data_IF_579971572506
#
_entry.id   IF_579971572506
#
_cell.length_a   1.000
_cell.length_b   1.000
_cell.length_c   1.000
_cell.angle_alpha   90.00
_cell.angle_beta   90.00
_cell.angle_gamma   90.00
#
_symmetry.space_group_name_H-M   'P 1'
#
loop_
_entity.id
_entity.type
_entity.pdbx_description
1 polymer ?
#
# COMPACT_ATOMS: atom_id res chain seq x y z
N UNK A 1 -12.63 -24.90 -12.89
CA UNK A 1 -12.39 -24.42 -11.88
C UNK A 1 -11.62 -23.48 -13.25
N UNK A 2 -11.82 -21.96 -13.09
CA UNK A 2 -11.86 -21.29 -14.36
C UNK A 2 -10.49 -20.37 -13.21
N UNK A 3 -9.07 -20.49 -13.81
CA UNK A 3 -8.33 -19.75 -13.23
C UNK A 3 -7.99 -18.38 -13.70
N UNK A 4 -8.10 -17.66 -12.30
CA UNK A 4 -7.99 -16.15 -12.93
C UNK A 4 -6.59 -16.03 -12.86
N UNK A 5 -6.43 -15.23 -13.77
CA UNK A 5 -4.88 -14.98 -13.90
C UNK A 5 -5.07 -13.36 -13.47
N UNK A 6 -4.70 -13.34 -12.07
CA UNK A 6 -5.05 -11.42 -11.62
C UNK A 6 -3.88 -11.07 -12.17
N UNK A 7 -2.61 -11.16 -13.03
CA UNK A 7 -1.48 -10.28 -13.55
C UNK A 7 -2.27 -9.61 -15.10
N UNK A 8 -3.33 -10.51 -15.24
CA UNK A 8 -3.79 -9.56 -16.41
C UNK A 8 -5.00 -8.33 -15.65
N UNK A 9 -4.89 -7.99 -14.59
CA UNK A 9 -5.63 -6.94 -14.58
C UNK A 9 -4.65 -6.12 -13.22
N UNK A 10 -3.41 -6.37 -14.02
CA UNK A 10 -2.09 -5.37 -13.84
C UNK A 10 -2.11 -4.04 -13.59
N UNK A 11 -2.59 -3.55 -14.57
CA UNK A 11 -3.35 -1.74 -15.12
C UNK A 11 -4.56 -1.15 -14.61
N UNK A 12 -5.51 -2.25 -13.66
CA UNK A 12 -6.38 -1.55 -12.80
C UNK A 12 -5.96 -1.72 -11.47
N UNK A 13 -5.31 -2.67 -11.17
CA UNK A 13 -4.36 -2.64 -9.71
C UNK A 13 -3.74 -1.37 -9.53
N UNK A 14 -3.21 -1.21 -10.54
CA UNK A 14 -2.17 -0.08 -10.56
C UNK A 14 -2.96 1.82 -10.42
N UNK A 15 -4.07 1.27 -11.36
CA UNK A 15 -4.92 2.33 -11.80
C UNK A 15 -5.59 2.74 -10.04
N UNK A 16 -6.15 1.65 -9.19
CA UNK A 16 -7.17 1.53 -8.18
C UNK A 16 -5.94 2.47 -6.92
N UNK A 17 -4.81 1.53 -6.72
CA UNK A 17 -3.08 1.96 -5.94
C UNK A 17 -3.37 3.92 -6.07
N UNK A 18 -3.27 4.13 -7.21
CA UNK A 18 -3.16 5.71 -7.43
C UNK A 18 -4.74 6.34 -6.93
N UNK A 19 -5.29 6.11 -7.54
CA UNK A 19 -6.70 6.24 -6.95
C UNK A 19 -6.85 6.69 -5.62
N UNK A 20 -6.34 6.28 -4.55
CA UNK A 20 -7.16 5.91 -3.28
C UNK A 20 -5.79 6.89 -2.27
N UNK A 21 -4.65 6.67 -2.78
CA UNK A 21 -3.43 7.27 -2.27
C UNK A 21 -3.83 8.58 -1.40
N UNK A 22 -4.56 9.66 -2.66
CA UNK A 22 -4.66 10.91 -2.32
C UNK A 22 -6.13 11.40 -1.75
N UNK A 23 -7.01 10.15 -1.33
CA UNK A 23 -8.32 10.12 -0.47
C UNK A 23 -8.32 10.81 0.22
N UNK A 24 -7.44 10.42 1.32
CA UNK A 24 -7.12 11.12 3.07
C UNK A 24 -7.22 11.90 2.85
N UNK A 25 -6.85 12.99 2.28
CA UNK A 25 -6.70 14.58 2.02
C UNK A 25 -8.10 15.25 2.24
N UNK A 26 -8.67 14.11 1.47
CA UNK A 26 -9.83 14.81 0.94
C UNK A 26 -11.05 14.62 1.24
N UNK A 27 -11.21 13.24 2.00
CA UNK A 27 -11.87 12.69 2.74
C UNK A 27 -12.33 12.30 3.87
N UNK A 28 -11.01 12.38 4.64
CA UNK A 28 -10.68 12.15 6.00
C UNK A 28 -10.62 10.96 6.28
N UNK A 29 -10.71 9.62 5.50
CA UNK A 29 -10.63 8.33 5.36
C UNK A 29 -9.57 7.66 5.14
N UNK A 30 -9.16 6.55 6.08
CA UNK A 30 -7.74 6.30 5.90
C UNK A 30 -7.77 5.16 4.13
N UNK A 31 -6.82 5.30 3.86
CA UNK A 31 -6.62 4.02 2.23
C UNK A 31 -7.28 3.29 2.29
N UNK A 32 -7.10 2.30 3.40
CA UNK A 32 -7.48 1.01 3.54
C UNK A 32 -8.95 0.73 3.90
N UNK A 33 -9.74 1.78 4.45
CA UNK A 33 -10.92 1.85 4.49
C UNK A 33 -11.84 1.85 3.20
N UNK A 34 -11.17 2.95 2.52
CA UNK A 34 -11.92 3.15 1.39
C UNK A 34 -11.67 1.87 0.22
N UNK A 35 -10.73 1.23 0.49
CA UNK A 35 -10.85 -0.06 -0.32
C UNK A 35 -11.40 -1.54 0.18
N UNK A 36 -11.43 -1.22 1.65
CA UNK A 36 -12.49 -2.14 2.18
C UNK A 36 -13.84 -1.95 2.17
N UNK A 37 -14.23 -0.73 1.82
CA UNK A 37 -15.45 -0.21 1.98
C UNK A 37 -16.37 -0.53 0.15
N UNK A 38 -15.30 -0.31 -0.57
CA UNK A 38 -15.34 -0.89 -1.66
C UNK A 38 -15.22 -2.17 -2.11
N UNK A 39 -14.17 -3.11 -1.86
CA UNK A 39 -14.36 -4.63 -1.84
C UNK A 39 -16.23 -5.30 -0.98
N UNK A 40 -16.15 -4.76 -0.28
CA UNK A 40 -17.83 -4.92 0.73
C UNK A 40 -18.77 -4.60 -0.09
N UNK A 41 -18.82 -3.55 -1.04
CA UNK A 41 -19.67 -2.84 -2.28
C UNK A 41 -19.70 -3.80 -3.12
N UNK A 42 -18.56 -4.27 -3.62
CA UNK A 42 -19.02 -5.23 -4.84
C UNK A 42 -18.73 -6.83 -4.35
N UNK A 43 -19.27 -7.04 -3.61
CA UNK A 43 -19.59 -8.31 -2.93
C UNK A 43 -21.30 -8.18 -2.83
N UNK A 44 -21.57 -7.14 -1.77
CA UNK A 44 -22.97 -6.98 -1.55
C UNK A 44 -23.52 -6.95 -2.71
N UNK A 45 -22.97 -5.68 -3.89
CA UNK A 45 -23.40 -6.01 -5.43
C UNK A 45 -23.60 -7.56 -5.82
N UNK A 46 -22.56 -8.45 -6.04
CA UNK A 46 -22.79 -9.65 -6.27
C UNK A 46 -24.15 -10.03 -5.47
N UNK A 47 -23.91 -10.06 -4.44
CA UNK A 47 -25.01 -11.21 -4.02
C UNK A 47 -26.54 -10.90 -4.29
N UNK A 48 -26.49 -9.51 -4.41
CA UNK A 48 -27.73 -8.95 -5.27
C UNK A 48 -27.84 -9.32 -6.45
N UNK A 49 -26.95 -9.29 -7.23
CA UNK A 49 -26.64 -9.26 -8.97
C UNK A 49 -26.53 -10.71 -9.48
N UNK A 50 -25.55 -11.43 -8.87
CA UNK A 50 -25.22 -12.64 -9.50
C UNK A 50 -24.33 -12.66 -10.47
N UNK A 51 -23.67 -11.31 -10.30
CA UNK A 51 -22.94 -11.60 -11.51
C UNK A 51 -21.18 -11.84 -11.38
N UNK A 52 -20.79 -12.54 -11.90
CA UNK A 52 -19.46 -13.20 -11.51
C UNK A 52 -18.13 -11.97 -11.61
N UNK A 53 -18.26 -11.28 -12.62
CA UNK A 53 -17.46 -10.19 -12.76
C UNK A 53 -17.22 -9.08 -11.25
N UNK A 54 -18.19 -9.00 -10.66
CA UNK A 54 -17.85 -8.40 -9.29
C UNK A 54 -17.25 -9.33 -8.42
N UNK A 55 -17.18 -10.08 -8.36
CA UNK A 55 -16.30 -11.37 -7.38
C UNK A 55 -14.73 -10.47 -8.09
N UNK A 56 -14.46 -11.05 -9.15
CA UNK A 56 -13.44 -10.56 -10.13
C UNK A 56 -12.73 -8.89 -9.61
N UNK A 57 -13.88 -8.43 -9.73
CA UNK A 57 -13.34 -7.24 -9.35
C UNK A 57 -13.35 -6.96 -7.82
N UNK A 58 -13.53 -7.51 -6.70
CA UNK A 58 -13.77 -7.35 -5.65
C UNK A 58 -12.12 -8.30 -5.50
N UNK A 59 -11.68 -9.15 -6.04
CA UNK A 59 -10.11 -9.90 -5.76
C UNK A 59 -8.86 -8.91 -6.84
N UNK A 60 -10.02 -8.17 -7.34
CA UNK A 60 -8.89 -7.02 -7.64
C UNK A 60 -7.89 -6.01 -6.97
N UNK A 61 -9.45 -5.52 -5.94
CA UNK A 61 -9.46 -4.56 -5.02
C UNK A 61 -8.88 -5.09 -3.49
N UNK A 62 -8.77 -6.74 -3.27
CA UNK A 62 -7.87 -7.27 -2.74
C UNK A 62 -6.72 -7.35 -2.98
N UNK A 63 -6.53 -7.58 -3.91
CA UNK A 63 -5.17 -7.40 -4.78
C UNK A 63 -4.42 -6.15 -4.04
N UNK A 64 -5.22 -5.27 -4.50
CA UNK A 64 -4.56 -3.71 -4.17
C UNK A 64 -4.15 -3.29 -3.06
N UNK A 65 -5.30 -3.75 -2.02
CA UNK A 65 -5.39 -3.72 -0.92
C UNK A 65 -4.00 -4.23 0.21
N UNK A 66 -3.68 -5.50 -0.52
CA UNK A 66 -2.59 -6.30 -0.34
C UNK A 66 -1.02 -5.88 -0.52
N UNK A 67 -1.11 -5.45 -2.02
CA UNK A 67 0.19 -4.86 -2.66
C UNK A 67 0.27 -3.28 -1.81
N UNK A 68 -0.75 -2.81 -1.38
CA UNK A 68 -0.54 -1.34 -0.24
C UNK A 68 0.19 -1.99 1.09
N UNK A 69 0.32 -3.08 1.47
CA UNK A 69 0.89 -3.71 2.51
C UNK A 69 0.07 -3.85 3.93
N UNK A 70 -1.30 -3.73 3.04
CA UNK A 70 -2.41 -4.28 4.25
C UNK A 70 -2.46 -5.82 4.52
N UNK A 71 -2.54 -6.28 5.42
CA UNK A 71 -2.44 -7.78 6.15
C UNK A 71 -4.26 -8.23 5.49
N UNK A 72 -3.87 -9.42 5.24
CA UNK A 72 -5.25 -9.94 4.73
C UNK A 72 -6.19 -10.77 5.95
N UNK A 73 -5.54 -10.85 6.76
CA UNK A 73 -6.00 -11.50 7.87
C UNK A 73 -7.04 -10.94 9.19
N UNK A 74 -6.81 -9.41 8.53
CA UNK A 74 -7.19 -8.40 9.23
C UNK A 74 -8.76 -8.05 8.78
N UNK A 75 -9.24 -9.07 7.97
CA UNK A 75 -10.56 -8.87 6.83
C UNK A 75 -10.86 -10.57 6.17
N UNK A 76 -10.19 -11.14 6.96
CA UNK A 76 -10.19 -13.00 6.28
C UNK A 76 -11.84 -13.06 6.16
N UNK A 77 -12.22 -13.26 7.01
CA UNK A 77 -14.06 -13.66 6.86
C UNK A 77 -14.42 -13.10 5.86
N UNK A 78 -14.25 -11.76 5.07
CA UNK A 78 -14.98 -11.11 4.08
C UNK A 78 -14.42 -11.47 2.42
N UNK A 79 -13.02 -11.76 2.75
CA UNK A 79 -12.51 -12.04 1.59
C UNK A 79 -11.97 -13.67 1.30
N UNK A 80 -12.46 -14.29 2.30
CA UNK A 80 -12.31 -16.09 1.80
C UNK A 80 -13.72 -16.06 1.54
N UNK A 81 -14.94 -15.25 1.84
CA UNK A 81 -16.31 -15.83 1.55
C UNK A 81 -16.51 -14.70 -0.32
N UNK A 82 -15.66 -13.99 -0.66
CA UNK A 82 -15.18 -13.69 -1.81
C UNK A 82 -14.59 -14.63 -2.97
N UNK A 83 -13.76 -15.42 -2.26
CA UNK A 83 -13.07 -16.64 -2.68
C UNK A 83 -13.77 -17.51 -3.06
N UNK A 84 -14.24 -18.08 -1.90
CA UNK A 84 -15.53 -19.07 -1.74
C UNK A 84 -16.23 -19.04 -3.05
N UNK A 85 -17.18 -17.97 -2.91
CA UNK A 85 -18.14 -17.83 -4.00
C UNK A 85 -17.40 -17.37 -5.53
N UNK A 86 -16.29 -17.39 -5.72
CA UNK A 86 -15.81 -17.36 -6.70
C UNK A 86 -14.89 -18.52 -7.33
N UNK A 87 -15.06 -19.60 -6.22
CA UNK A 87 -14.67 -21.25 -6.47
C UNK A 87 -13.01 -21.27 -6.38
N UNK A 88 -12.19 -20.50 -5.76
CA UNK A 88 -11.33 -20.21 -5.38
C UNK A 88 -10.50 -20.32 -4.11
N UNK A 89 -9.09 -19.87 -3.44
CA UNK A 89 -8.84 -20.14 -2.24
C UNK A 89 -7.57 -19.06 -2.48
N UNK A 90 -6.96 -18.47 -1.15
CA UNK A 90 -6.06 -17.85 -0.90
C UNK A 90 -4.87 -18.36 -1.52
N UNK A 91 -4.31 -19.21 -1.38
CA UNK A 91 -2.91 -20.27 -1.75
C UNK A 91 -2.81 -20.26 -3.44
N UNK A 92 -3.84 -19.89 -3.87
CA UNK A 92 -4.27 -20.18 -5.31
C UNK A 92 -3.84 -18.36 -6.41
N UNK A 93 -4.84 -17.71 -5.46
CA UNK A 93 -4.38 -16.20 -5.87
C UNK A 93 -3.76 -15.48 -5.58
N UNK A 94 -2.84 -15.83 -4.44
CA UNK A 94 -1.97 -15.17 -3.77
C UNK A 94 -1.04 -15.78 -3.18
N UNK A 95 -0.35 -16.84 -3.88
CA UNK A 95 0.52 -17.87 -3.66
C UNK A 95 1.89 -17.60 -2.68
N UNK A 96 2.29 -16.39 -2.27
CA UNK A 96 3.66 -16.18 -1.74
C UNK A 96 4.24 -14.84 -1.61
N UNK A 97 4.04 -14.50 -0.45
CA UNK A 97 5.18 -13.80 0.25
C UNK A 97 5.37 -11.87 -0.59
N UNK A 98 4.83 -11.98 -1.92
CA UNK A 98 4.95 -10.31 -2.13
C UNK A 98 3.96 -9.49 -1.93
N UNK A 99 2.85 -10.07 -1.48
CA UNK A 99 1.65 -9.39 -0.67
C UNK A 99 1.42 -9.15 0.14
N UNK A 100 2.49 -9.79 1.32
CA UNK A 100 2.48 -8.56 3.08
C UNK A 100 3.62 -7.31 2.60
N UNK A 101 3.36 -6.02 3.02
CA UNK A 101 4.04 -4.90 3.42
C UNK A 101 5.42 -5.94 3.59
N UNK A 102 6.75 -5.51 3.25
CA UNK A 102 8.20 -5.82 3.47
C UNK A 102 7.84 -5.29 5.01
N UNK A 103 7.95 -6.04 5.72
CA UNK A 103 8.39 -5.89 7.38
C UNK A 103 9.89 -5.34 7.58
N UNK A 104 9.81 -4.51 7.80
CA UNK A 104 11.20 -3.65 8.30
C UNK A 104 11.85 -3.00 10.08
N UNK A 105 12.59 -3.40 9.85
CA UNK A 105 13.15 -3.66 11.36
C UNK A 105 13.23 -1.57 11.73
N UNK A 106 12.98 -1.31 12.15
CA UNK A 106 12.98 0.36 13.05
C UNK A 106 14.61 0.68 13.12
N UNK A 107 15.15 0.89 12.45
CA UNK A 107 17.15 1.05 12.51
C UNK A 107 16.96 2.24 12.02
N UNK A 108 18.36 2.55 11.39
CA UNK A 108 19.24 3.18 10.32
C UNK A 108 19.18 2.59 9.02
N UNK A 109 20.06 1.40 9.19
CA UNK A 109 20.79 0.52 8.27
C UNK A 109 19.62 -0.01 7.43
N UNK A 110 18.09 -0.45 8.22
CA UNK A 110 17.27 -0.91 7.57
C UNK A 110 16.61 0.34 6.94
N UNK A 111 16.11 1.50 7.31
CA UNK A 111 15.45 2.17 6.74
C UNK A 111 15.87 3.35 5.86
N UNK A 112 17.79 3.29 5.58
CA UNK A 112 18.29 3.94 4.73
C UNK A 112 18.45 2.61 3.31
N UNK A 113 18.18 1.33 3.44
CA UNK A 113 17.84 0.11 2.60
C UNK A 113 16.82 0.57 1.55
N UNK A 114 15.78 0.88 2.40
CA UNK A 114 14.43 1.59 1.40
C UNK A 114 14.52 2.99 0.70
N UNK A 115 14.96 3.87 0.87
CA UNK A 115 15.47 5.00 0.36
C UNK A 115 16.50 4.56 -0.43
N UNK A 116 16.49 4.17 -1.70
CA UNK A 116 17.35 3.73 -2.88
C UNK A 116 18.43 5.08 -2.99
N UNK A 117 17.83 6.39 -3.39
CA UNK A 117 18.17 7.10 -4.20
C UNK A 117 17.82 8.65 -3.53
N UNK A 118 18.96 9.21 -2.95
CA UNK A 118 18.58 10.40 -2.28
C UNK A 118 19.72 11.11 -2.60
N UNK A 119 19.88 11.83 -3.43
CA UNK A 119 21.06 12.36 -3.68
C UNK A 119 21.38 14.06 -3.37
N UNK A 120 22.61 14.53 -2.89
CA UNK A 120 23.30 15.28 -2.55
C UNK A 120 23.17 16.84 -3.66
N UNK A 121 21.87 17.03 -3.19
CA UNK A 121 21.53 18.18 -4.40
C UNK A 121 21.56 19.45 -3.00
N UNK A 122 21.96 21.08 -3.75
CA UNK A 122 21.72 22.11 -2.86
C UNK A 122 20.57 22.35 -2.24
N UNK A 123 19.15 22.24 -3.26
CA UNK A 123 18.19 22.66 -2.91
C UNK A 123 17.44 21.63 -2.15
N UNK A 124 18.03 20.32 -1.23
CA UNK A 124 16.97 19.23 -0.59
C UNK A 124 16.91 19.58 0.44
N UNK A 125 15.33 19.22 1.09
CA UNK A 125 14.84 19.45 2.17
C UNK A 125 15.78 18.82 3.76
N UNK A 126 16.18 17.85 2.99
CA UNK A 126 16.30 17.16 3.95
C UNK A 126 18.09 16.21 3.52
N UNK A 127 18.68 16.30 4.26
CA UNK A 127 20.27 15.27 4.20
C UNK A 127 19.27 13.61 4.84
N UNK A 128 20.21 12.60 3.57
CA UNK A 128 19.56 11.21 4.25
C UNK A 128 19.69 10.81 5.51
N UNK A 129 20.90 11.65 6.18
CA UNK A 129 20.82 10.87 7.81
C UNK A 129 19.63 11.92 8.64
N UNK A 130 19.45 13.41 8.26
CA UNK A 130 18.39 13.52 8.77
C UNK A 130 16.83 13.13 8.48
N UNK A 131 16.64 12.91 7.00
CA UNK A 131 15.47 12.10 6.66
C UNK A 131 15.47 10.50 7.35
N UNK A 132 16.23 10.12 7.68
CA UNK A 132 16.41 8.41 8.36
C UNK A 132 15.82 8.68 9.86
N UNK A 133 17.05 9.79 10.05
CA UNK A 133 16.57 10.34 11.82
C UNK A 133 15.07 10.60 12.08
N UNK A 134 14.62 11.29 11.39
CA UNK A 134 12.80 12.15 11.14
C UNK A 134 12.01 10.99 10.81
N UNK A 135 12.13 9.99 9.82
CA UNK A 135 11.32 8.54 9.82
C UNK A 135 11.05 7.79 11.02
N UNK A 136 12.60 7.54 11.65
CA UNK A 136 12.54 7.14 13.00
C UNK A 136 11.79 7.44 13.74
N UNK A 137 12.20 8.27 14.13
CA UNK A 137 11.66 9.71 14.95
C UNK A 137 9.93 9.76 15.40
N UNK A 138 9.54 9.79 13.99
CA UNK A 138 8.02 9.79 13.76
C UNK A 138 7.26 8.48 14.38
N UNK A 139 8.29 7.36 13.51
CA UNK A 139 7.38 6.37 13.75
C UNK A 139 7.41 5.96 15.28
N UNK A 140 8.74 6.14 15.29
CA UNK A 140 8.89 5.61 17.24
C UNK A 140 7.98 6.65 18.63
N UNK A 141 7.86 7.72 17.93
CA UNK A 141 7.29 8.42 18.82
C UNK A 141 4.95 8.41 18.31
N UNK A 142 5.14 7.64 17.33
CA UNK A 142 3.57 7.68 16.88
C UNK A 142 3.48 8.73 16.38
N UNK A 143 4.25 9.80 15.67
CA UNK A 143 3.81 10.98 15.42
C UNK A 143 2.63 11.11 14.45
N UNK A 144 1.31 11.08 15.07
CA UNK A 144 0.51 11.14 13.83
C UNK A 144 0.27 11.97 12.29
N UNK A 145 0.25 11.65 11.88
CA UNK A 145 0.38 12.52 10.61
C UNK A 145 1.01 11.92 9.33
N UNK A 146 0.53 12.75 7.78
CA UNK A 146 0.68 12.08 6.56
C UNK A 146 2.36 13.30 6.38
N UNK A 147 3.28 12.21 6.37
CA UNK A 147 4.50 13.11 5.61
C UNK A 147 5.03 12.74 4.42
N UNK A 148 5.29 13.73 3.84
CA UNK A 148 5.50 13.68 1.92
C UNK A 148 7.85 13.76 2.23
N UNK A 149 7.79 13.14 1.15
CA UNK A 149 9.09 13.35 1.50
C UNK A 149 9.78 12.79 -0.17
N UNK A 150 10.50 14.42 -0.85
CA UNK A 150 10.50 14.63 -2.01
C UNK A 150 12.53 14.87 -1.93
N UNK A 151 13.11 13.94 -3.14
CA UNK A 151 14.66 14.41 -3.99
C UNK A 151 14.42 14.57 -5.14
N UNK A 152 14.72 15.34 -5.52
CA UNK A 152 15.12 16.11 -7.18
C UNK A 152 16.67 15.78 -7.66
N UNK A 153 16.52 15.76 -8.89
CA UNK A 153 18.20 15.39 -9.58
C UNK A 153 18.60 16.40 -10.33
N UNK A 154 19.37 17.36 -10.24
CA UNK A 154 19.79 18.25 -11.07
C UNK A 154 19.00 19.60 -11.41
N UNK A 155 18.77 20.60 -12.65
CA UNK A 155 18.21 22.04 -12.44
C UNK A 155 17.22 21.47 -13.51
N UNK A 156 16.28 20.29 -13.55
CA UNK A 156 15.06 20.34 -14.46
C UNK A 156 13.87 19.42 -13.55
N UNK A 157 14.23 19.51 -11.70
CA UNK A 157 13.67 19.48 -10.81
C UNK A 157 13.12 17.26 -11.50
N UNK A 158 13.65 17.22 -12.36
CA UNK A 158 13.93 15.25 -11.99
C UNK A 158 13.39 14.44 -11.15
N UNK A 159 12.14 13.77 -10.47
CA UNK A 159 12.00 13.75 -9.08
C UNK A 159 12.83 11.93 -9.14
N UNK A 160 13.29 11.99 -8.40
CA UNK A 160 14.42 10.83 -7.89
C UNK A 160 14.01 9.87 -6.81
N UNK A 161 13.32 10.68 -5.89
CA UNK A 161 12.77 10.16 -4.62
C UNK A 161 11.57 10.21 -4.07
N UNK A 162 10.56 9.75 -4.19
CA UNK A 162 9.30 10.41 -4.10
C UNK A 162 9.02 9.30 -2.74
N UNK A 163 8.16 9.37 -1.06
CA UNK A 163 8.21 8.91 -0.38
C UNK A 163 7.12 9.74 0.70
N UNK A 164 6.33 8.59 0.89
CA UNK A 164 5.16 9.29 1.89
C UNK A 164 4.80 7.68 2.96
N UNK A 165 5.35 8.39 4.11
CA UNK A 165 4.84 8.21 5.83
C UNK A 165 3.97 8.42 6.27
N UNK A 166 2.90 7.51 6.21
CA UNK A 166 1.35 7.76 6.86
C UNK A 166 1.95 6.97 8.39
N UNK A 167 1.41 7.79 9.77
CA UNK A 167 1.15 7.40 10.82
C UNK A 167 -0.01 7.69 11.41
N UNK A 168 -1.00 7.11 11.99
CA UNK A 168 -2.31 6.99 12.40
C UNK A 168 -2.23 6.27 13.91
N UNK A 169 -3.53 6.24 14.59
CA UNK A 169 -3.92 5.02 15.60
C UNK A 169 -4.06 3.82 14.75
N UNK A 170 -4.33 3.16 13.94
CA UNK A 170 -4.58 2.08 13.13
C UNK A 170 -2.93 1.60 11.79
N UNK A 171 -2.90 2.53 11.80
CA UNK A 171 -2.04 2.50 10.46
C UNK A 171 -0.54 2.85 10.79
N UNK A 172 0.41 2.28 10.22
CA UNK A 172 1.99 2.72 10.25
C UNK A 172 2.62 2.00 8.84
N UNK A 173 2.92 2.89 7.87
CA UNK A 173 3.65 2.60 6.41
C UNK A 173 3.91 3.54 5.92
N UNK A 174 4.90 3.03 5.16
CA UNK A 174 6.36 3.74 4.46
C UNK A 174 6.08 3.32 2.84
N UNK A 175 5.52 4.48 2.18
CA UNK A 175 4.93 3.86 1.07
C UNK A 175 6.56 4.99 -0.14
N UNK A 176 7.02 3.64 -0.85
CA UNK A 176 7.99 4.14 -1.86
C UNK A 176 7.26 4.40 -3.44
N UNK A 177 6.70 6.35 -3.55
CA UNK A 177 6.03 6.09 -4.19
C UNK A 177 6.27 5.46 -6.15
N UNK A 178 7.89 5.73 -6.32
CA UNK A 178 8.45 5.74 -7.57
C UNK A 178 8.53 4.57 -8.42
N UNK A 179 8.68 3.57 -6.72
CA UNK A 179 8.89 1.91 -6.81
C UNK A 179 7.56 1.20 -6.70
N UNK A 180 6.58 2.12 -6.46
CA UNK A 180 5.11 1.27 -5.60
C UNK A 180 5.54 0.70 -4.80
N UNK A 181 6.15 0.48 -4.09
CA UNK A 181 6.36 -0.47 -2.90
C UNK A 181 6.26 -0.55 -1.24
N UNK A 182 5.08 -0.88 -0.31
CA UNK A 182 4.71 -0.44 0.64
C UNK A 182 5.59 -1.17 1.79
N UNK A 183 6.15 -0.74 2.96
CA UNK A 183 6.74 -1.03 3.81
C UNK A 183 6.12 -0.60 5.36
N UNK A 184 5.96 -2.08 5.92
CA UNK A 184 5.76 -1.46 7.80
C UNK A 184 6.76 -1.37 8.64
N UNK A 185 6.65 -0.85 9.25
CA UNK A 185 7.82 -0.83 10.44
C UNK A 185 7.30 -1.94 11.21
N UNK A 186 8.63 -3.14 11.84
CA UNK A 186 8.13 -3.66 12.75
C UNK A 186 8.63 -3.11 14.52
N UNK A 187 7.24 -2.54 15.32
CA UNK A 187 7.71 -2.12 16.22
C UNK A 187 8.87 -3.34 17.07
N UNK A 188 9.27 -3.32 17.42
CA UNK A 188 10.43 -4.42 18.36
C UNK A 188 10.10 -3.92 19.93
#
# INVERSE_FOLDING_TARGET
>A
MEHIDIEQYRRQIEAIKLSVIGLPEVTGFTVSQVLLDSIEYLYNDFIVLGKRELLTQAVVHIQSYLEMGFVYDDKKLLFDSILEALGTEKKYLFPKQYYAAKKVKLNKNAVRRIIKKWPRTKNRQFSIDELINDIIDKVKNKKIGVYHYQSTLGKKENIVGLYELVIDNRECYFHDMICKKYYVFDEE
#
